data_IF_149366230434
#
_entry.id   IF_149366230434
#
_cell.length_a   1.000
_cell.length_b   1.000
_cell.length_c   1.000
_cell.angle_alpha   90.00
_cell.angle_beta   90.00
_cell.angle_gamma   90.00
#
_symmetry.space_group_name_H-M   'P 1'
#
loop_
_entity.id
_entity.type
_entity.pdbx_description
1 polymer ?
#
# COMPACT_ATOMS: atom_id res chain seq x y z
N UNK A 1 4.93 -17.26 18.79
CA UNK A 1 3.97 -16.43 19.00
C UNK A 1 2.97 -16.61 17.95
N UNK A 2 1.80 -17.16 18.72
CA UNK A 2 0.75 -17.64 17.41
C UNK A 2 0.32 -17.34 16.34
N UNK A 3 0.48 -17.73 15.38
CA UNK A 3 -0.55 -17.34 13.81
C UNK A 3 -1.61 -16.48 13.94
N UNK A 4 -2.56 -16.98 15.01
CA UNK A 4 -3.90 -16.09 15.33
C UNK A 4 -3.63 -14.45 15.66
N UNK A 5 -2.68 -14.19 16.99
CA UNK A 5 -2.25 -12.98 17.61
C UNK A 5 -1.73 -12.38 16.71
N UNK A 6 -0.49 -12.80 15.57
CA UNK A 6 0.02 -12.10 14.98
C UNK A 6 -0.91 -11.32 13.75
N UNK A 7 -2.12 -12.61 13.22
CA UNK A 7 -2.99 -11.86 12.26
C UNK A 7 -4.27 -10.85 13.05
N UNK A 8 -5.06 -10.71 13.95
CA UNK A 8 -5.21 -9.89 15.12
C UNK A 8 -4.43 -8.25 15.10
N UNK A 9 -3.16 -8.54 15.41
CA UNK A 9 -2.43 -7.30 15.56
C UNK A 9 -2.35 -6.65 14.19
N UNK A 10 -2.23 -7.15 13.23
CA UNK A 10 -2.09 -7.00 11.49
C UNK A 10 -3.93 -6.42 11.06
N UNK A 11 -4.99 -6.72 11.64
CA UNK A 11 -5.82 -6.56 11.07
C UNK A 11 -6.54 -5.00 12.20
N UNK A 12 -6.36 -5.10 12.95
CA UNK A 12 -6.50 -3.78 13.70
C UNK A 12 -5.57 -2.13 13.28
N UNK A 13 -4.38 -2.70 12.71
CA UNK A 13 -3.55 -1.94 11.96
C UNK A 13 -4.46 -1.71 10.60
N UNK A 14 -4.70 -2.44 9.63
CA UNK A 14 -5.65 -2.73 8.03
C UNK A 14 -6.54 -1.94 8.67
N UNK A 15 -7.29 -2.04 9.64
CA UNK A 15 -8.88 -1.50 10.42
C UNK A 15 -8.83 0.15 10.06
N UNK A 16 -7.56 0.56 10.77
CA UNK A 16 -6.97 1.82 11.15
C UNK A 16 -6.57 2.33 9.27
N UNK A 17 -5.96 1.74 8.72
CA UNK A 17 -5.36 1.97 7.38
C UNK A 17 -6.93 2.24 6.86
N UNK A 18 -7.65 1.48 6.70
CA UNK A 18 -8.70 1.75 5.80
C UNK A 18 -9.41 2.94 5.96
N UNK A 19 -9.79 2.91 7.25
CA UNK A 19 -10.76 4.28 7.72
C UNK A 19 -9.87 5.46 7.32
N UNK A 20 -8.63 5.62 7.46
CA UNK A 20 -7.50 6.69 7.01
C UNK A 20 -7.60 6.81 5.54
N UNK A 21 -7.03 5.76 4.93
CA UNK A 21 -7.61 5.48 3.33
C UNK A 21 -8.37 6.37 2.60
N UNK A 22 -9.68 5.56 3.13
CA UNK A 22 -10.78 5.94 3.02
C UNK A 22 -11.08 7.51 2.58
N UNK A 23 -10.77 8.22 3.92
CA UNK A 23 -10.44 9.71 4.43
C UNK A 23 -9.55 10.65 3.40
N UNK A 24 -8.40 9.99 3.24
CA UNK A 24 -7.43 10.55 2.37
C UNK A 24 -7.57 10.29 1.17
N UNK A 25 -8.27 9.14 0.62
CA UNK A 25 -8.60 9.24 -0.95
C UNK A 25 -9.96 10.20 -0.80
N UNK A 26 -10.86 10.64 -0.08
CA UNK A 26 -12.11 11.50 -0.07
C UNK A 26 -11.43 12.60 -0.42
N UNK A 27 -10.51 13.34 0.76
CA UNK A 27 -9.44 14.39 0.66
C UNK A 27 -8.63 14.92 -0.63
N UNK A 28 -7.84 13.33 -1.04
CA UNK A 28 -7.29 13.55 -2.37
C UNK A 28 -8.24 13.69 -3.54
N UNK A 29 -9.31 13.15 -3.88
CA UNK A 29 -10.99 13.41 -4.79
C UNK A 29 -10.61 14.71 -4.54
N UNK A 30 -11.52 15.43 -3.60
CA UNK A 30 -11.69 16.69 -3.17
C UNK A 30 -10.66 17.71 -3.75
N UNK A 31 -9.66 17.40 -3.21
CA UNK A 31 -8.43 18.10 -3.67
C UNK A 31 -7.88 18.29 -5.00
N UNK A 32 -7.66 16.79 -5.88
CA UNK A 32 -7.78 17.16 -7.49
C UNK A 32 -8.82 17.70 -7.81
N UNK A 33 -10.06 17.46 -7.52
CA UNK A 33 -11.49 18.03 -8.57
C UNK A 33 -10.98 19.30 -8.26
N UNK A 34 -10.88 20.71 -6.96
CA UNK A 34 -10.30 21.48 -6.70
C UNK A 34 -9.63 22.19 -7.60
N UNK A 35 -8.43 21.29 -8.10
CA UNK A 35 -7.13 21.54 -8.98
C UNK A 35 -7.58 20.86 -10.39
N UNK A 36 -8.51 20.31 -10.30
CA UNK A 36 -8.47 20.28 -11.56
C UNK A 36 -8.66 21.40 -12.48
N UNK A 37 -9.01 22.72 -11.92
CA UNK A 37 -9.13 23.85 -12.91
C UNK A 37 -8.07 24.45 -13.06
N UNK A 38 -6.95 23.77 -12.18
CA UNK A 38 -4.94 24.37 -12.32
C UNK A 38 -4.62 23.28 -12.49
N UNK A 39 -4.75 22.63 -14.08
CA UNK A 39 -3.52 21.18 -14.38
C UNK A 39 -2.24 20.52 -14.12
N UNK A 40 -1.78 22.21 -13.74
CA UNK A 40 -0.20 22.24 -13.22
C UNK A 40 0.30 21.13 -12.07
N UNK A 41 -0.90 21.50 -10.69
CA UNK A 41 -0.74 20.70 -9.54
C UNK A 41 -1.34 19.34 -9.69
N UNK A 42 -2.16 19.03 -10.37
CA UNK A 42 -3.15 17.76 -9.68
C UNK A 42 -2.66 16.65 -9.89
N UNK A 43 -1.33 16.52 -10.74
CA UNK A 43 0.27 15.23 -10.80
C UNK A 43 0.46 15.64 -9.13
N UNK A 44 0.77 16.37 -8.48
CA UNK A 44 1.46 16.64 -7.12
C UNK A 44 0.77 16.58 -6.51
N UNK A 45 -0.39 16.52 -6.26
CA UNK A 45 -1.66 16.15 -5.27
C UNK A 45 -1.45 14.42 -5.31
N UNK A 46 -1.85 14.14 -6.55
CA UNK A 46 -2.04 12.58 -6.15
C UNK A 46 -0.37 12.05 -5.57
N UNK A 47 0.71 12.58 -5.91
CA UNK A 47 2.31 12.27 -5.07
C UNK A 47 2.19 12.39 -3.65
N UNK A 48 2.07 13.22 -3.15
CA UNK A 48 1.91 13.50 -1.98
C UNK A 48 0.37 12.92 -1.49
N UNK A 49 -0.87 12.15 -1.37
CA UNK A 49 -1.65 11.21 -1.30
C UNK A 49 -1.14 10.12 -1.27
N UNK A 50 0.32 9.29 -1.46
CA UNK A 50 0.78 8.49 -1.38
C UNK A 50 1.40 8.35 0.20
N UNK A 51 1.56 9.53 0.70
CA UNK A 51 2.52 9.59 1.65
C UNK A 51 1.99 9.27 3.06
N UNK A 52 0.69 8.94 3.20
CA UNK A 52 -0.17 7.82 4.14
C UNK A 52 0.06 6.33 4.08
N UNK A 53 0.13 6.20 2.39
CA UNK A 53 0.54 4.61 2.25
C UNK A 53 2.04 4.15 3.10
N UNK A 54 2.74 5.12 2.67
CA UNK A 54 4.18 5.31 3.27
C UNK A 54 4.02 4.93 4.52
N UNK A 55 3.39 5.77 5.52
CA UNK A 55 3.30 5.63 6.52
C UNK A 55 2.53 4.37 7.52
N UNK A 56 1.51 3.81 6.74
CA UNK A 56 0.85 2.31 7.13
C UNK A 56 2.03 1.86 6.57
N UNK A 57 2.50 1.29 5.80
CA UNK A 57 3.52 0.14 5.02
C UNK A 57 4.78 0.64 6.28
N UNK A 58 5.00 1.56 6.69
CA UNK A 58 6.16 2.04 8.18
C UNK A 58 5.79 0.98 8.89
N UNK A 59 4.18 1.15 10.06
CA UNK A 59 3.76 0.62 10.94
C UNK A 59 3.81 -0.97 10.52
N UNK A 60 3.09 -1.34 9.69
CA UNK A 60 3.21 -2.90 8.77
C UNK A 60 4.68 -3.65 8.94
N UNK A 61 5.22 -2.68 8.59
CA UNK A 61 7.46 -3.18 8.94
C UNK A 61 7.51 -3.05 10.32
N UNK A 62 7.09 -2.25 11.39
CA UNK A 62 7.41 -2.80 12.50
C UNK A 62 7.15 -3.90 13.24
N UNK A 63 5.60 -3.90 12.78
CA UNK A 63 4.85 -5.23 13.57
C UNK A 63 5.21 -6.35 12.72
N UNK A 64 5.95 -6.64 11.57
CA UNK A 64 6.15 -7.94 11.06
C UNK A 64 7.94 -8.11 11.68
N UNK A 65 8.60 -7.40 12.35
CA UNK A 65 10.16 -7.10 12.78
C UNK A 65 10.20 -7.56 14.18
N UNK A 66 8.91 -7.38 14.85
CA UNK A 66 8.42 -7.65 15.97
C UNK A 66 8.44 -9.16 16.22
N UNK A 67 7.52 -9.99 15.19
CA UNK A 67 7.38 -11.81 15.17
C UNK A 67 8.37 -12.30 14.54
N UNK A 68 9.58 -12.03 14.44
CA UNK A 68 10.66 -13.16 14.04
C UNK A 68 12.03 -12.39 13.92
N UNK A 69 12.90 -12.93 14.37
CA UNK A 69 14.05 -12.75 14.71
C UNK A 69 14.85 -13.53 13.80
N UNK A 70 14.60 -14.02 12.95
CA UNK A 70 15.86 -14.49 11.72
C UNK A 70 15.85 -13.00 10.91
N UNK A 71 17.32 -13.13 10.74
CA UNK A 71 18.10 -11.88 10.48
C UNK A 71 17.91 -12.00 8.73
N UNK A 72 17.33 -13.12 7.99
CA UNK A 72 17.15 -13.08 6.65
C UNK A 72 15.74 -12.47 6.05
N UNK A 73 15.04 -13.07 7.20
CA UNK A 73 13.54 -12.26 7.04
C UNK A 73 13.56 -10.48 7.45
N UNK A 74 14.10 -10.37 8.98
CA UNK A 74 14.20 -8.85 8.70
C UNK A 74 14.51 -8.11 7.68
N UNK A 75 16.00 -8.65 7.21
CA UNK A 75 16.57 -8.27 6.17
C UNK A 75 15.82 -8.05 4.81
N UNK A 76 14.86 -8.78 4.38
CA UNK A 76 14.14 -9.02 3.60
C UNK A 76 13.14 -8.05 3.32
N UNK A 77 12.16 -7.66 4.78
CA UNK A 77 11.58 -6.99 5.32
C UNK A 77 11.80 -5.24 5.06
N UNK A 78 13.20 -4.69 5.78
CA UNK A 78 13.29 -4.05 5.42
C UNK A 78 13.59 -3.40 4.11
N UNK A 79 14.05 -4.34 3.37
CA UNK A 79 14.51 -3.87 1.72
C UNK A 79 12.98 -3.78 1.08
N UNK A 80 12.27 -4.14 1.47
CA UNK A 80 11.11 -4.37 0.72
C UNK A 80 10.49 -2.81 1.10
N UNK A 81 10.52 -2.09 2.81
CA UNK A 81 10.10 -0.80 3.05
C UNK A 81 11.31 0.47 1.56
N UNK A 82 12.43 -0.10 1.99
CA UNK A 82 13.66 0.71 1.47
C UNK A 82 13.41 1.06 -0.21
N UNK A 83 12.46 -0.20 -0.67
CA UNK A 83 12.20 0.09 -2.03
C UNK A 83 11.16 0.28 -2.29
N UNK A 84 10.08 0.41 -1.34
CA UNK A 84 8.69 1.16 -1.61
C UNK A 84 8.80 2.79 -1.03
N UNK A 85 9.96 3.26 -0.56
CA UNK A 85 10.43 4.59 -0.11
C UNK A 85 11.01 5.23 -1.41
N UNK A 86 12.00 4.70 -1.82
CA UNK A 86 12.55 4.69 -3.48
C UNK A 86 11.92 4.64 -4.19
N UNK A 87 11.05 3.83 -4.97
CA UNK A 87 9.99 4.12 -5.64
C UNK A 87 9.01 5.57 -5.69
N UNK A 88 8.29 5.93 -4.63
CA UNK A 88 8.00 6.83 -3.81
C UNK A 88 8.96 8.38 -4.42
N UNK A 89 10.05 8.61 -4.27
CA UNK A 89 10.68 9.34 -4.12
C UNK A 89 11.29 9.44 -5.82
N UNK A 90 11.43 8.32 -6.26
CA UNK A 90 11.42 8.39 -7.92
C UNK A 90 10.71 8.87 -8.46
N UNK A 91 9.38 8.06 -8.54
CA UNK A 91 7.54 8.78 -8.92
C UNK A 91 7.86 10.33 -8.45
N UNK A 92 7.83 10.91 -7.38
CA UNK A 92 7.83 12.02 -7.08
C UNK A 92 8.90 13.45 -8.05
N UNK A 93 10.25 12.60 -8.10
CA UNK A 93 11.38 13.17 -8.71
C UNK A 93 11.05 13.00 -9.98
N UNK A 94 10.30 12.07 -11.11
CA UNK A 94 9.85 12.43 -12.63
C UNK A 94 8.83 12.94 -12.54
N UNK A 95 7.49 13.38 -11.56
CA UNK A 95 6.90 14.46 -11.40
C UNK A 95 7.32 15.75 -11.41
N UNK A 96 8.00 15.94 -10.28
CA UNK A 96 9.00 16.72 -10.19
C UNK A 96 9.47 17.74 -11.54
N UNK A 97 10.55 16.20 -12.21
CA UNK A 97 11.07 16.87 -13.64
C UNK A 97 10.01 17.36 -14.84
N UNK A 98 8.47 16.51 -14.90
CA UNK A 98 8.02 17.02 -15.56
C UNK A 98 7.26 18.50 -15.43
N UNK A 99 6.55 18.35 -14.14
CA UNK A 99 6.28 20.08 -13.89
C UNK A 99 7.11 21.24 -14.09
N UNK A 100 8.70 21.28 -13.89
CA UNK A 100 9.88 21.84 -14.43
C UNK A 100 9.99 22.13 -15.43
N UNK A 101 9.35 21.44 -16.61
CA UNK A 101 10.01 21.26 -18.00
C UNK A 101 11.03 20.55 -18.53
N UNK A 102 12.03 20.27 -17.55
CA UNK A 102 13.08 19.04 -17.69
C UNK A 102 12.94 17.88 -18.22
N UNK A 103 11.75 17.24 -18.60
CA UNK A 103 11.26 16.13 -19.07
C UNK A 103 9.71 16.51 -19.71
N UNK A 104 10.26 15.79 -21.20
CA UNK A 104 9.20 15.59 -22.14
C UNK A 104 8.03 14.53 -21.65
N UNK A 105 6.92 14.90 -22.38
CA UNK A 105 5.77 14.11 -22.42
C UNK A 105 5.65 12.43 -22.07
N UNK A 106 6.30 12.40 -23.42
CA UNK A 106 6.94 10.58 -23.70
C UNK A 106 7.85 10.51 -23.21
N UNK A 107 8.47 11.36 -22.82
CA UNK A 107 9.74 10.38 -20.85
C UNK A 107 8.98 10.35 -20.20
N UNK A 108 8.04 11.38 -19.83
CA UNK A 108 7.00 11.02 -18.51
C UNK A 108 6.30 9.85 -18.74
N UNK A 109 5.57 9.34 -19.91
CA UNK A 109 4.69 8.34 -20.44
C UNK A 109 5.78 6.99 -20.11
N UNK A 110 6.95 7.07 -21.21
CA UNK A 110 8.15 5.83 -20.88
C UNK A 110 8.40 5.41 -19.99
N UNK A 111 9.19 6.32 -18.72
CA UNK A 111 9.11 6.37 -17.37
C UNK A 111 8.32 5.41 -16.48
N UNK A 112 7.10 5.75 -16.83
CA UNK A 112 5.89 5.29 -15.82
C UNK A 112 5.67 3.71 -16.21
N UNK A 113 5.44 3.31 -17.46
CA UNK A 113 5.56 2.01 -17.60
C UNK A 113 6.67 1.43 -17.21
N UNK A 114 7.87 1.87 -17.83
CA UNK A 114 9.26 1.19 -17.12
C UNK A 114 9.46 1.05 -15.32
N UNK A 115 8.94 1.94 -14.85
CA UNK A 115 8.65 2.04 -13.25
C UNK A 115 7.58 1.32 -12.93
N UNK A 116 6.68 1.42 -13.33
CA UNK A 116 5.39 0.99 -13.05
C UNK A 116 5.19 -0.57 -12.62
N UNK A 117 6.16 -1.35 -14.22
CA UNK A 117 6.20 -2.75 -14.18
C UNK A 117 6.95 -3.31 -12.51
N UNK A 118 8.20 -2.95 -12.53
CA UNK A 118 9.00 -3.40 -10.95
C UNK A 118 8.20 -3.51 -9.64
N UNK A 119 7.32 -1.57 -9.71
CA UNK A 119 6.77 -1.80 -8.36
C UNK A 119 5.64 -2.32 -8.22
N UNK A 120 5.35 -3.18 -9.22
CA UNK A 120 3.83 -4.27 -9.20
C UNK A 120 4.44 -5.43 -8.56
N UNK A 121 5.51 -5.50 -10.03
CA UNK A 121 5.99 -7.37 -9.51
C UNK A 121 7.22 -7.52 -8.53
N UNK A 122 7.62 -6.58 -7.91
CA UNK A 122 8.72 -6.86 -6.62
C UNK A 122 8.10 -7.16 -5.63
N UNK A 123 6.93 -6.23 -4.79
CA UNK A 123 6.05 -6.35 -3.89
C UNK A 123 6.04 -8.18 -3.63
N UNK A 124 5.24 -8.41 -5.02
CA UNK A 124 4.65 -9.61 -5.22
C UNK A 124 5.97 -11.00 -5.20
N UNK A 125 7.17 -10.56 -5.65
CA UNK A 125 8.19 -11.56 -5.40
C UNK A 125 8.83 -11.54 -4.05
N UNK A 126 8.36 -10.68 -2.93
CA UNK A 126 9.09 -10.32 -1.97
C UNK A 126 8.20 -11.20 -1.04
N UNK A 127 6.88 -11.02 -1.45
CA UNK A 127 6.08 -11.76 -0.67
C UNK A 127 6.08 -13.23 -0.57
N UNK A 128 6.18 -13.74 -1.82
CA UNK A 128 6.57 -14.79 -2.53
C UNK A 128 7.55 -15.38 -1.62
N UNK A 129 8.80 -14.70 -1.38
CA UNK A 129 9.67 -15.00 -0.67
C UNK A 129 9.65 -14.97 0.67
N UNK A 130 9.20 -14.02 1.48
CA UNK A 130 8.90 -14.36 2.63
C UNK A 130 7.96 -15.39 3.09
N UNK A 131 6.78 -15.77 2.37
CA UNK A 131 5.93 -16.83 2.71
C UNK A 131 6.72 -18.70 2.84
N UNK A 132 8.32 -17.96 1.65
CA UNK A 132 9.25 -19.58 1.86
C UNK A 132 9.80 -19.45 2.93
N UNK A 133 10.31 -18.51 3.59
CA UNK A 133 11.57 -18.00 4.86
C UNK A 133 10.10 -18.83 5.82
N UNK A 134 9.62 -17.95 5.94
CA UNK A 134 8.60 -18.21 7.34
C UNK A 134 6.85 -18.63 6.73
N UNK A 135 6.44 -20.01 6.63
CA UNK A 135 5.04 -20.34 6.45
C UNK A 135 3.97 -19.60 6.66
N UNK A 136 4.02 -19.08 8.62
CA UNK A 136 3.11 -18.78 9.51
C UNK A 136 3.33 -16.91 8.82
N UNK A 137 3.97 -16.73 7.69
CA UNK A 137 3.81 -15.14 6.99
C UNK A 137 2.42 -14.83 6.91
N UNK A 138 2.02 -13.86 7.75
CA UNK A 138 0.38 -13.61 7.13
C UNK A 138 0.96 -12.41 5.68
N UNK A 139 0.47 -12.82 4.73
CA UNK A 139 1.05 -12.34 3.41
C UNK A 139 -0.44 -11.18 3.32
N UNK A 140 -0.08 -10.14 2.98
CA UNK A 140 -1.44 -8.88 2.75
C UNK A 140 -2.34 -9.64 1.46
N UNK A 141 -1.92 -10.35 1.09
CA UNK A 141 -3.63 -11.28 0.23
C UNK A 141 -4.36 -12.15 0.94
N UNK A 142 -3.38 -12.69 2.16
CA UNK A 142 -4.30 -13.23 2.88
C UNK A 142 -5.17 -12.67 4.25
N UNK A 143 -4.58 -11.36 4.52
CA UNK A 143 -5.42 -9.97 5.01
C UNK A 143 -6.42 -9.93 4.39
N UNK A 144 -6.67 -9.47 2.85
CA UNK A 144 -7.36 -8.96 2.13
C UNK A 144 -8.72 -10.08 1.60
N UNK A 145 -8.26 -11.73 1.71
CA UNK A 145 -9.03 -12.69 1.34
C UNK A 145 -10.38 -12.85 2.60
N UNK A 146 -9.10 -12.67 4.29
CA UNK A 146 -10.01 -13.13 5.41
C UNK A 146 -10.74 -11.52 5.64
N UNK A 147 -10.55 -10.48 5.34
CA UNK A 147 -11.38 -9.37 5.56
C UNK A 147 -12.35 -9.46 4.65
N UNK A 148 -12.58 -9.67 3.66
CA UNK A 148 -13.57 -10.26 2.32
C UNK A 148 -14.76 -11.19 2.90
N UNK A 149 -14.18 -12.41 3.49
CA UNK A 149 -14.86 -13.24 4.48
C UNK A 149 -15.72 -12.48 5.08
N UNK A 150 -14.77 -12.13 6.20
CA UNK A 150 -15.46 -10.89 7.05
C UNK A 150 -16.90 -10.53 6.61
N UNK A 151 -16.22 -9.43 6.10
CA UNK A 151 -17.36 -8.94 5.35
C UNK A 151 -18.65 -9.69 4.49
N UNK A 152 -18.43 -10.84 3.65
CA UNK A 152 -19.18 -11.38 3.23
C UNK A 152 -20.24 -11.99 4.32
N UNK A 153 -19.47 -12.47 5.69
CA UNK A 153 -20.24 -13.02 6.72
C UNK A 153 -21.34 -11.90 7.41
N UNK A 154 -20.93 -10.73 7.40
CA UNK A 154 -21.82 -9.41 7.86
C UNK A 154 -22.87 -9.53 6.77
N UNK A 155 -22.37 -9.29 5.53
CA UNK A 155 -23.20 -9.34 4.67
C UNK A 155 -24.78 -10.01 4.64
N UNK A 156 -23.83 -11.58 5.15
CA UNK A 156 -25.31 -12.78 4.32
C UNK A 156 -25.84 -12.44 5.88
N UNK A 157 -25.26 -12.88 7.09
CA UNK A 157 -26.39 -11.99 8.34
C UNK A 157 -27.50 -10.95 8.47
N UNK A 158 -26.80 -10.09 7.63
CA UNK A 158 -28.03 -9.24 7.46
C UNK A 158 -29.05 -9.41 6.45
N UNK A 159 -28.67 -10.00 5.75
CA UNK A 159 -29.76 -10.51 4.60
C UNK A 159 -30.75 -11.51 5.41
N UNK A 160 -30.03 -12.61 6.01
CA UNK A 160 -30.93 -13.12 6.89
C UNK A 160 -31.98 -12.35 7.97
N UNK A 161 -31.63 -11.40 8.67
CA UNK A 161 -32.10 -10.50 9.58
C UNK A 161 -33.29 -9.74 8.89
N UNK A 162 -32.71 -9.38 7.26
CA UNK A 162 -34.12 -8.71 6.96
C UNK A 162 -35.40 -9.69 6.02
N UNK A 163 -35.03 -11.33 6.23
CA UNK A 163 -36.41 -12.18 5.76
C UNK A 163 -36.99 -12.65 6.87
N UNK A 164 -37.08 -12.33 8.14
CA UNK A 164 -37.70 -12.78 9.29
C UNK A 164 -38.30 -11.19 9.73
#
# INVERSE_FOLDING_TARGET
MDRETRFQALLQVDKTYRSFMIGSSILLFLGAFYFMMHTTYSVMIAAVGLVPTLFFEWKKTIVYLKFNDDWAYRRLIKSNFFLLCFTFFLLFGVIASFLTGHMNRDGFVWAMVIGGLPAILLPFWIDRKLLQLDPEHVTSSMLAKASREQLKRRLDGINELEKD
#
